data_IF_105482778919
#
_entry.id   IF_105482778919
#
_cell.length_a   1.000
_cell.length_b   1.000
_cell.length_c   1.000
_cell.angle_alpha   90.00
_cell.angle_beta   90.00
_cell.angle_gamma   90.00
#
_symmetry.space_group_name_H-M   'P 1'
#
loop_
_entity.id
_entity.type
_entity.pdbx_description
1 polymer ?
#
# COMPACT_ATOMS: atom_id res chain seq x y z
N UNK A 1 -18.83 5.55 31.29
CA UNK A 1 -18.91 5.61 30.27
C UNK A 1 -17.69 5.77 29.01
N UNK A 2 -17.27 4.83 28.58
CA UNK A 2 -15.90 4.34 27.44
C UNK A 2 -16.29 5.02 26.52
N UNK A 3 -15.47 6.34 26.03
CA UNK A 3 -15.29 6.87 24.47
C UNK A 3 -15.48 5.48 23.81
N UNK A 4 -16.15 5.33 22.80
CA UNK A 4 -15.60 4.99 21.59
C UNK A 4 -14.47 5.34 20.78
N UNK A 5 -13.44 5.31 20.68
CA UNK A 5 -12.03 5.69 20.22
C UNK A 5 -12.61 5.04 19.09
N UNK A 6 -12.76 5.98 17.82
CA UNK A 6 -12.80 5.57 16.68
C UNK A 6 -11.46 4.98 16.42
N UNK A 7 -11.30 3.92 15.75
CA UNK A 7 -10.32 3.16 15.36
C UNK A 7 -9.49 3.75 14.42
N UNK A 8 -8.07 4.29 14.44
CA UNK A 8 -7.47 5.02 13.19
C UNK A 8 -7.31 3.90 11.83
N UNK A 9 -7.35 4.06 10.70
CA UNK A 9 -7.22 3.66 9.79
C UNK A 9 -5.60 3.95 9.08
N UNK A 10 -5.33 3.05 8.32
CA UNK A 10 -4.01 2.88 7.29
C UNK A 10 -4.18 2.90 6.33
N UNK A 11 -3.93 3.64 5.08
CA UNK A 11 -3.73 3.16 3.87
C UNK A 11 -2.87 2.93 3.58
N UNK A 12 -2.42 2.20 2.21
CA UNK A 12 -0.89 1.52 1.85
C UNK A 12 -1.02 1.47 0.35
N UNK A 13 -0.66 2.35 -0.64
CA UNK A 13 -0.69 2.54 -1.76
C UNK A 13 0.50 1.81 -2.30
N UNK A 14 0.05 0.91 -3.26
CA UNK A 14 0.73 0.19 -3.92
C UNK A 14 0.43 0.50 -5.63
N UNK A 15 1.51 1.16 -6.36
CA UNK A 15 2.09 1.91 -7.72
C UNK A 15 2.48 0.55 -8.36
N UNK A 16 1.59 0.23 -9.41
CA UNK A 16 1.95 -1.45 -9.60
C UNK A 16 2.31 -0.98 -11.49
N UNK A 17 3.20 -1.24 -12.09
CA UNK A 17 3.54 -1.40 -13.71
C UNK A 17 3.81 -2.67 -14.14
N UNK A 18 3.44 -3.44 -14.59
CA UNK A 18 3.80 -5.17 -15.29
C UNK A 18 4.14 -5.48 -13.81
N UNK A 19 3.32 -6.32 -12.70
CA UNK A 19 4.36 -6.41 -11.70
C UNK A 19 3.45 -7.89 -11.66
N UNK A 20 3.16 -8.64 -12.58
CA UNK A 20 2.28 -9.67 -12.39
C UNK A 20 2.66 -10.85 -11.27
N UNK A 21 4.34 -10.78 -11.55
CA UNK A 21 5.16 -11.65 -10.51
C UNK A 21 4.77 -11.39 -9.31
N UNK A 22 4.33 -10.29 -8.99
CA UNK A 22 4.56 -9.24 -7.33
C UNK A 22 3.78 -9.25 -6.61
N UNK A 23 2.73 -9.07 -7.36
CA UNK A 23 1.14 -8.54 -6.75
C UNK A 23 0.65 -9.11 -5.85
N UNK A 24 0.29 -10.82 -6.16
CA UNK A 24 0.10 -12.03 -5.14
C UNK A 24 0.78 -11.75 -3.99
N UNK A 25 2.17 -12.10 -4.11
CA UNK A 25 3.06 -12.25 -2.79
C UNK A 25 3.34 -10.40 -2.53
N UNK A 26 3.13 -9.96 -2.59
CA UNK A 26 2.50 -8.11 -2.12
C UNK A 26 1.64 -8.19 -1.17
N UNK A 27 0.60 -8.59 -1.97
CA UNK A 27 -0.78 -8.48 -1.16
C UNK A 27 -0.89 -9.06 -0.39
N UNK A 28 -0.53 -10.66 -0.18
CA UNK A 28 0.27 -11.34 0.86
C UNK A 28 0.79 -10.65 2.16
N UNK A 29 1.88 -10.24 1.42
CA UNK A 29 3.02 -9.74 3.19
C UNK A 29 2.03 -8.49 3.35
N UNK A 30 1.50 -7.78 3.00
CA UNK A 30 1.06 -6.28 2.95
C UNK A 30 -0.21 -6.83 4.24
N UNK A 31 -1.42 -7.92 3.74
CA UNK A 31 -2.34 -7.99 5.22
C UNK A 31 -1.52 -8.90 5.86
N UNK A 32 -0.72 -9.66 5.99
CA UNK A 32 -0.12 -10.17 7.10
C UNK A 32 0.75 -9.24 7.96
N UNK A 33 1.48 -8.14 7.43
CA UNK A 33 1.95 -7.09 8.44
C UNK A 33 0.64 -6.63 9.10
N UNK A 34 0.01 -6.42 8.22
CA UNK A 34 -0.98 -5.35 8.80
C UNK A 34 -1.98 -6.03 10.26
N UNK A 35 -2.21 -7.42 9.76
CA UNK A 35 -3.01 -8.36 10.79
C UNK A 35 -2.43 -9.10 11.75
N UNK A 36 -0.97 -9.15 11.81
CA UNK A 36 -0.21 -9.62 12.79
C UNK A 36 0.79 -8.40 13.46
N UNK A 37 0.95 -7.56 12.83
CA UNK A 37 1.85 -6.88 13.55
C UNK A 37 1.09 -5.01 14.02
N UNK A 38 -0.33 -5.39 13.14
CA UNK A 38 -1.03 -4.04 13.60
C UNK A 38 -2.34 -4.12 13.84
N UNK A 39 -2.42 -5.26 14.22
CA UNK A 39 -4.42 -5.68 14.67
C UNK A 39 -5.48 -3.99 15.04
N UNK A 40 -4.50 -3.48 16.30
CA UNK A 40 -5.52 -2.26 16.07
C UNK A 40 -5.65 -1.40 15.15
N UNK A 41 -5.48 -1.40 14.55
CA UNK A 41 -5.55 -0.26 13.25
C UNK A 41 -6.93 -0.71 11.87
N UNK A 42 -7.53 -0.29 11.58
CA UNK A 42 -8.28 -0.74 10.75
C UNK A 42 -7.01 -0.30 9.12
N UNK A 43 -7.29 -0.94 8.00
CA UNK A 43 -6.42 -0.99 7.21
C UNK A 43 -7.37 -1.09 5.52
N UNK A 44 -6.48 -0.05 4.56
CA UNK A 44 -6.86 -0.53 3.04
C UNK A 44 -5.57 -0.65 2.05
N UNK A 45 -5.64 -1.34 1.42
CA UNK A 45 -4.61 -1.66 0.50
C UNK A 45 -4.84 -1.09 -1.04
N UNK A 46 -4.42 -0.51 -1.07
CA UNK A 46 -4.89 0.39 -2.31
C UNK A 46 -3.95 0.20 -4.17
N UNK A 47 -4.26 -0.91 -4.56
CA UNK A 47 -3.14 -0.73 -6.10
C UNK A 47 -3.39 -0.06 -7.14
N UNK A 48 -2.85 0.88 -7.55
CA UNK A 48 -2.48 1.54 -8.52
C UNK A 48 -2.01 0.91 -9.72
N UNK A 49 -2.54 0.73 -10.83
CA UNK A 49 -2.29 -0.02 -11.89
C UNK A 49 -1.75 0.68 -13.12
N UNK A 50 -0.95 1.15 -13.67
CA UNK A 50 -0.75 1.88 -14.25
C UNK A 50 -0.56 1.73 -15.99
N UNK A 51 -1.92 1.15 -16.19
CA UNK A 51 -1.96 0.47 -17.63
C UNK A 51 -0.95 -0.71 -17.63
N UNK A 52 -0.89 -1.97 -16.94
CA UNK A 52 -0.10 -3.01 -17.24
C UNK A 52 -0.29 -3.63 -18.62
N UNK A 53 0.51 -4.27 -19.18
CA UNK A 53 0.14 -5.13 -20.49
C UNK A 53 0.45 -6.23 -20.42
N UNK A 54 0.45 -6.88 -19.14
CA UNK A 54 1.00 -8.38 -18.33
C UNK A 54 -0.25 -8.80 -17.82
N UNK A 55 -0.37 -9.87 -16.88
CA UNK A 55 -1.54 -10.42 -16.27
C UNK A 55 -1.40 -9.60 -14.97
N UNK A 56 -1.05 -8.48 -14.56
CA UNK A 56 -1.33 -7.66 -13.39
C UNK A 56 -2.60 -7.54 -12.87
N UNK A 57 -3.17 -6.92 -14.03
CA UNK A 57 -4.70 -6.17 -14.00
C UNK A 57 -5.44 -8.10 -13.74
N UNK A 58 -5.68 -8.68 -14.32
CA UNK A 58 -6.13 -10.27 -14.00
C UNK A 58 -5.79 -10.36 -12.38
N UNK A 59 -4.88 -10.63 -12.47
CA UNK A 59 -4.26 -11.06 -10.43
C UNK A 59 -4.84 -9.65 -9.78
N UNK A 60 -4.78 -8.62 -10.01
CA UNK A 60 -5.59 -7.71 -8.55
C UNK A 60 -6.80 -7.87 -8.60
N UNK A 61 -7.74 -7.86 -9.76
CA UNK A 61 -8.96 -8.65 -9.83
C UNK A 61 -9.21 -9.57 -8.96
N UNK A 62 -8.88 -10.76 -9.02
CA UNK A 62 -8.59 -11.83 -7.90
C UNK A 62 -8.76 -11.40 -6.58
N UNK A 63 -7.48 -10.79 -6.34
CA UNK A 63 -6.95 -10.05 -4.76
C UNK A 63 -8.06 -9.22 -4.34
N UNK A 64 -8.89 -8.52 -5.47
CA UNK A 64 -9.70 -8.11 -4.69
C UNK A 64 -11.04 -8.62 -4.32
N UNK A 65 -11.46 -9.55 -4.82
CA UNK A 65 -12.84 -10.39 -4.85
C UNK A 65 -12.40 -10.82 -3.90
N UNK A 66 -10.86 -11.64 -3.14
CA UNK A 66 -11.10 -12.32 -2.44
C UNK A 66 -11.02 -11.71 -0.97
N UNK A 67 -10.59 -10.14 -0.80
CA UNK A 67 -10.20 -9.38 0.55
C UNK A 67 -11.53 -8.00 0.06
N UNK A 68 -11.84 -7.62 0.91
CA UNK A 68 -12.89 -5.95 0.59
C UNK A 68 -11.64 -4.93 1.13
N UNK A 69 -10.75 -4.87 1.54
CA UNK A 69 -10.20 -4.02 2.47
C UNK A 69 -8.97 -3.95 0.90
N UNK A 70 -8.45 -4.20 -0.01
CA UNK A 70 -7.92 -4.44 -0.85
C UNK A 70 -8.87 -3.26 -2.34
N UNK A 71 -8.26 -2.85 -2.37
CA UNK A 71 -9.01 -2.39 -4.04
C UNK A 71 -8.01 -1.81 -5.34
N UNK A 72 -8.63 -1.56 -6.18
CA UNK A 72 -7.62 -1.57 -7.68
C UNK A 72 -8.22 -0.43 -7.97
N UNK A 73 -7.04 0.34 -8.48
CA UNK A 73 -7.44 1.60 -9.60
C UNK A 73 -6.47 1.28 -10.73
N UNK A 74 -7.41 0.95 -12.13
CA UNK A 74 -6.72 0.53 -13.31
C UNK A 74 -6.96 2.02 -14.41
N UNK A 75 -5.68 2.25 -14.58
CA UNK A 75 -5.46 3.53 -15.41
C UNK A 75 -5.95 2.77 -16.70
N UNK A 76 -6.51 4.26 -17.70
CA UNK A 76 -6.50 3.68 -19.00
C UNK A 76 -5.52 3.37 -20.42
N UNK A 77 -4.56 4.32 -19.47
CA UNK A 77 -3.71 4.64 -20.07
C UNK A 77 -2.35 5.00 -19.12
N UNK A 78 -1.10 4.58 -19.57
CA UNK A 78 0.17 5.13 -18.32
C UNK A 78 0.57 6.69 -18.52
N UNK A 79 0.48 6.69 -16.94
CA UNK A 79 0.52 8.28 -16.63
C UNK A 79 1.86 8.92 -16.40
N UNK A 80 2.54 7.90 -16.20
CA UNK A 80 4.01 7.63 -15.88
C UNK A 80 4.07 7.66 -14.28
N UNK A 81 5.62 7.55 -13.87
CA UNK A 81 5.83 6.64 -12.41
C UNK A 81 5.62 8.09 -11.35
N UNK A 82 5.49 9.27 -12.06
CA UNK A 82 4.69 9.97 -10.51
C UNK A 82 3.42 10.08 -10.68
N UNK A 83 2.80 10.76 -11.88
CA UNK A 83 1.33 11.34 -11.94
C UNK A 83 0.30 9.63 -11.72
N UNK A 84 0.70 8.51 -11.35
CA UNK A 84 -0.05 7.45 -11.57
C UNK A 84 0.04 7.43 -9.66
N UNK A 85 1.21 7.09 -8.95
CA UNK A 85 1.17 7.24 -7.27
C UNK A 85 0.41 8.28 -6.90
N UNK A 86 0.88 9.62 -7.71
CA UNK A 86 0.42 10.47 -6.30
C UNK A 86 -1.39 10.73 -7.02
N UNK A 87 -1.70 10.38 -8.06
CA UNK A 87 -3.57 10.16 -7.80
C UNK A 87 -3.86 9.34 -6.70
N UNK A 88 -2.94 7.56 -7.23
CA UNK A 88 -3.43 6.78 -5.88
C UNK A 88 -3.26 7.33 -4.53
N UNK A 89 -2.65 7.59 -3.85
CA UNK A 89 -2.45 8.55 -2.83
C UNK A 89 -3.58 9.86 -2.81
N UNK A 90 -4.26 10.19 -3.64
CA UNK A 90 -5.12 11.13 -3.75
C UNK A 90 -6.36 10.58 -3.20
N UNK A 91 -6.62 9.12 -3.44
CA UNK A 91 -7.75 7.92 -3.19
C UNK A 91 -7.66 7.72 -2.18
N UNK A 92 -6.82 7.60 -1.41
CA UNK A 92 -6.80 7.11 0.23
C UNK A 92 -7.56 7.64 0.86
N UNK A 93 -7.91 6.81 2.10
CA UNK A 93 -9.62 7.18 3.23
C UNK A 93 -8.70 6.78 4.44
N UNK A 94 -7.31 6.48 4.89
CA UNK A 94 -6.74 6.49 6.26
C UNK A 94 -6.52 7.77 7.09
N UNK A 95 -6.57 7.66 8.04
CA UNK A 95 -5.68 8.63 8.96
C UNK A 95 -4.28 8.80 8.38
N UNK A 96 -3.65 7.80 7.80
CA UNK A 96 -2.14 7.81 7.35
C UNK A 96 -2.19 7.29 6.49
N UNK A 97 -1.06 7.80 5.16
CA UNK A 97 -0.81 6.55 3.88
C UNK A 97 0.31 6.11 3.51
N UNK A 98 0.49 5.19 3.58
CA UNK A 98 2.27 4.65 3.11
C UNK A 98 2.22 4.32 1.80
N UNK A 99 3.49 5.02 0.91
CA UNK A 99 3.85 3.99 -0.36
C UNK A 99 4.89 3.52 -0.13
N UNK A 100 4.42 2.23 -1.14
CA UNK A 100 5.19 0.79 -1.43
C UNK A 100 5.27 0.32 -2.60
N UNK A 101 6.57 0.30 -2.94
CA UNK A 101 7.10 -0.05 -4.68
C UNK A 101 6.21 -1.99 -4.05
N UNK A 102 5.83 -2.11 -5.54
CA UNK A 102 5.50 -3.75 -5.81
C UNK A 102 6.30 -4.48 -5.62
N UNK A 103 7.61 -4.38 -5.91
CA UNK A 103 9.16 -4.91 -6.50
C UNK A 103 9.81 -5.73 -5.51
N UNK A 104 9.67 -5.26 -4.09
CA UNK A 104 9.99 -5.38 -3.16
C UNK A 104 11.02 -4.97 -2.84
N UNK A 105 11.40 -3.66 -3.48
CA UNK A 105 12.30 -2.95 -2.63
C UNK A 105 12.71 -2.68 -1.46
N UNK A 106 11.25 -1.98 -1.05
CA UNK A 106 11.20 -1.68 0.18
C UNK A 106 10.22 -2.81 1.19
N UNK A 107 11.25 -2.99 2.46
CA UNK A 107 11.10 -3.68 3.02
C UNK A 107 9.48 -3.81 3.57
N UNK A 108 8.74 -5.16 3.91
CA UNK A 108 7.50 -4.56 4.81
C UNK A 108 7.56 -4.43 6.14
N UNK A 109 8.65 -5.05 6.31
CA UNK A 109 8.79 -5.08 7.90
C UNK A 109 9.14 -3.94 8.41
N UNK A 110 9.27 -2.53 7.25
CA UNK A 110 9.35 -1.13 8.21
C UNK A 110 8.22 -0.71 8.54
N UNK A 111 7.41 -1.16 7.56
CA UNK A 111 5.36 -0.63 8.08
C UNK A 111 5.55 -0.11 9.22
N UNK A 112 5.63 -0.82 10.13
CA UNK A 112 4.91 -1.10 11.57
C UNK A 112 6.20 0.17 12.40
N UNK A 113 7.29 0.44 11.82
CA UNK A 113 8.54 1.38 12.11
C UNK A 113 7.51 2.82 11.69
N UNK A 114 7.07 3.16 10.35
CA UNK A 114 6.59 3.89 9.97
C UNK A 114 5.36 4.36 10.63
N UNK A 115 4.49 3.83 11.21
CA UNK A 115 3.80 3.92 12.08
C UNK A 115 3.96 4.19 13.58
N UNK A 116 5.15 3.56 14.07
CA UNK A 116 5.00 3.93 15.44
C UNK A 116 5.94 5.75 15.09
N UNK A 117 6.74 6.12 14.28
CA UNK A 117 7.08 7.40 14.09
C UNK A 117 5.79 7.74 13.68
N UNK A 118 4.87 7.80 12.98
CA UNK A 118 3.78 8.81 13.17
C UNK A 118 3.04 8.99 14.29
N UNK A 119 2.36 7.54 14.74
CA UNK A 119 2.21 8.04 16.62
C UNK A 119 2.53 8.83 17.16
N UNK A 120 4.12 8.96 17.18
CA UNK A 120 5.15 9.94 17.95
C UNK A 120 4.71 10.91 17.16
N UNK A 121 3.41 11.76 16.45
CA UNK A 121 3.52 13.28 15.87
C UNK A 121 3.98 13.54 15.14
N UNK A 122 5.12 12.62 14.16
CA UNK A 122 5.69 13.11 12.62
C UNK A 122 4.54 12.98 11.45
N UNK A 123 4.61 14.27 10.63
CA UNK A 123 3.48 14.27 9.81
C UNK A 123 4.33 13.44 8.26
N UNK A 124 5.52 13.38 8.19
CA UNK A 124 6.46 12.76 7.48
C UNK A 124 7.05 12.19 7.63
N UNK A 125 7.48 11.14 7.08
CA UNK A 125 7.91 9.70 7.32
C UNK A 125 8.63 9.28 6.52
N UNK A 126 10.33 9.54 5.84
CA UNK A 126 11.05 9.02 5.32
C UNK A 126 11.77 7.36 5.28
N UNK A 127 11.76 6.69 5.04
CA UNK A 127 12.80 5.46 5.15
C UNK A 127 13.96 6.18 4.11
N UNK A 128 14.84 6.27 4.78
CA UNK A 128 16.74 6.22 3.93
C UNK A 128 17.60 4.98 3.69
N UNK A 129 17.60 4.84 2.96
CA UNK A 129 18.32 3.48 2.04
C UNK A 129 20.02 3.68 2.49
N UNK A 130 20.53 2.75 3.20
CA UNK A 130 21.88 3.18 3.87
C UNK A 130 22.72 2.54 2.79
N UNK A 131 22.43 1.54 1.87
CA UNK A 131 23.04 0.75 0.45
C UNK A 131 22.08 0.29 -0.14
N UNK A 132 22.80 1.28 -1.63
CA UNK A 132 21.48 0.90 -2.84
C UNK A 132 22.28 0.06 -3.84
N UNK A 133 22.20 -1.01 -4.44
CA UNK A 133 22.97 -1.39 -5.38
C UNK A 133 22.41 -1.03 -6.83
N UNK A 134 22.78 -0.08 -7.11
CA UNK A 134 22.66 0.50 -8.76
C UNK A 134 23.57 0.63 -8.98
#
# INVERSE_FOLDING_TARGET
MEENKKRKKISIMVPCYNEEENVIPMSEALVDVMTRELPQYDYEILFIDNCSQDRTREYLEKICEGNKNIKAIFNVTNFGQFNSPFYGLCQTTGDCAISVCCDFQDPVEMIPKFVAEWENGYKIVSGIKSHSKE
#
